data_IF_996386386419
#
_entry.id   IF_996386386419
#
_cell.length_a   1.000
_cell.length_b   1.000
_cell.length_c   1.000
_cell.angle_alpha   90.00
_cell.angle_beta   90.00
_cell.angle_gamma   90.00
#
_symmetry.space_group_name_H-M   'P 1'
#
loop_
_entity.id
_entity.type
_entity.pdbx_description
1 polymer ?
#
# COMPACT_ATOMS: atom_id res chain seq x y z
N UNK A 1 32.14 32.77 -50.58
CA UNK A 1 31.13 32.82 -48.96
C UNK A 1 30.03 33.42 -48.76
N UNK A 2 28.85 32.47 -48.26
CA UNK A 2 27.40 33.10 -47.86
C UNK A 2 27.24 33.96 -46.54
N UNK A 3 27.25 35.29 -46.60
CA UNK A 3 27.20 35.50 -44.84
C UNK A 3 25.78 34.99 -44.39
N UNK A 4 25.97 34.55 -43.39
CA UNK A 4 24.42 34.20 -42.91
C UNK A 4 24.12 35.40 -41.73
N UNK A 5 22.69 35.80 -42.22
CA UNK A 5 22.28 37.03 -41.98
C UNK A 5 22.00 36.66 -40.03
N UNK A 6 22.36 37.16 -39.25
CA UNK A 6 21.41 36.86 -38.02
C UNK A 6 20.36 37.54 -37.98
N UNK A 7 19.92 36.59 -37.55
CA UNK A 7 17.90 37.62 -37.69
C UNK A 7 17.97 38.10 -35.47
N UNK A 8 18.20 39.47 -35.61
CA UNK A 8 18.16 40.52 -34.65
C UNK A 8 16.31 40.71 -34.41
N UNK A 9 16.16 39.67 -32.75
CA UNK A 9 14.55 39.69 -32.88
C UNK A 9 14.55 41.11 -32.10
N UNK A 10 13.62 42.04 -32.64
CA UNK A 10 13.33 43.47 -31.70
C UNK A 10 13.19 43.62 -30.12
N UNK A 11 13.49 44.12 -28.93
CA UNK A 11 13.71 44.00 -28.03
C UNK A 11 11.59 43.51 -27.17
N UNK A 12 10.74 44.28 -27.82
CA UNK A 12 9.16 43.66 -27.16
C UNK A 12 9.45 42.81 -27.65
N UNK A 13 9.41 41.71 -28.78
CA UNK A 13 9.39 40.59 -29.51
C UNK A 13 10.23 39.50 -28.34
N UNK A 14 11.12 39.64 -28.01
CA UNK A 14 12.51 38.99 -27.07
C UNK A 14 11.86 38.63 -25.57
N UNK A 15 11.31 39.72 -25.27
CA UNK A 15 10.44 40.24 -23.61
C UNK A 15 9.11 38.65 -23.82
N UNK A 16 7.75 38.59 -24.57
CA UNK A 16 7.01 37.99 -25.04
C UNK A 16 7.38 36.92 -25.45
N UNK A 17 8.26 36.66 -26.28
CA UNK A 17 8.80 34.92 -26.00
C UNK A 17 9.47 34.92 -24.53
N UNK A 18 10.41 35.34 -23.80
CA UNK A 18 10.56 35.09 -22.61
C UNK A 18 9.53 34.89 -21.82
N UNK A 19 8.15 35.88 -21.77
CA UNK A 19 7.53 35.37 -21.12
C UNK A 19 6.78 34.20 -21.07
N UNK A 20 6.80 33.72 -22.34
CA UNK A 20 5.92 32.39 -22.76
C UNK A 20 6.84 31.58 -22.49
N UNK A 21 8.22 31.24 -22.64
CA UNK A 21 8.71 30.17 -22.04
C UNK A 21 9.17 30.09 -20.54
N UNK A 22 8.86 30.89 -20.20
CA UNK A 22 8.23 31.46 -18.60
C UNK A 22 7.21 30.42 -17.99
N UNK A 23 6.22 31.05 -18.64
CA UNK A 23 4.73 30.19 -18.80
C UNK A 23 4.43 28.30 -18.83
N UNK A 24 5.38 28.63 -20.46
CA UNK A 24 5.29 26.63 -20.20
C UNK A 24 6.32 25.96 -19.67
N UNK A 25 7.39 26.86 -18.78
CA UNK A 25 8.02 25.81 -17.77
C UNK A 25 7.52 26.26 -16.54
N UNK A 26 6.66 26.43 -16.81
CA UNK A 26 5.90 27.19 -15.09
C UNK A 26 5.27 26.29 -14.98
N UNK A 27 4.07 25.50 -16.29
CA UNK A 27 3.11 25.29 -16.24
C UNK A 27 3.62 23.44 -16.56
N UNK A 28 4.84 23.44 -16.95
CA UNK A 28 5.94 22.08 -17.56
C UNK A 28 5.79 21.28 -15.45
N UNK A 29 6.46 22.38 -14.99
CA UNK A 29 6.76 22.28 -13.06
C UNK A 29 5.54 22.09 -12.29
N UNK A 30 4.09 22.68 -12.95
CA UNK A 30 3.12 22.14 -11.86
C UNK A 30 2.54 21.07 -12.11
N UNK A 31 2.80 20.63 -13.78
CA UNK A 31 2.40 19.33 -14.20
C UNK A 31 3.58 18.27 -13.44
N UNK A 32 4.91 18.33 -13.67
CA UNK A 32 5.93 17.35 -12.54
C UNK A 32 5.64 17.38 -10.82
N UNK A 33 5.45 18.81 -10.50
CA UNK A 33 4.54 18.54 -8.80
C UNK A 33 3.82 17.71 -8.51
N UNK A 34 2.61 18.34 -9.56
CA UNK A 34 1.45 16.85 -9.29
C UNK A 34 1.48 15.50 -9.89
N UNK A 35 2.28 15.18 -10.87
CA UNK A 35 2.98 13.48 -10.40
C UNK A 35 3.62 13.22 -9.42
N UNK A 36 4.31 14.04 -9.20
CA UNK A 36 5.08 13.21 -8.06
C UNK A 36 3.88 13.39 -6.55
N UNK A 37 3.21 14.45 -6.54
CA UNK A 37 2.24 14.19 -5.29
C UNK A 37 1.47 13.35 -5.74
N UNK A 38 1.16 12.60 -6.74
CA UNK A 38 0.68 11.05 -6.90
C UNK A 38 1.04 10.10 -6.54
N UNK A 39 2.43 10.12 -7.17
CA UNK A 39 3.19 9.26 -6.80
C UNK A 39 3.55 8.65 -5.44
N UNK A 40 3.72 10.12 -4.52
CA UNK A 40 3.79 9.54 -3.44
C UNK A 40 2.50 9.79 -2.40
N UNK A 41 1.54 8.91 -3.17
CA UNK A 41 -0.06 8.55 -2.71
C UNK A 41 0.67 7.22 -1.74
N UNK A 42 1.18 6.81 -0.49
CA UNK A 42 0.64 5.56 -0.30
C UNK A 42 -0.05 4.58 -0.09
N UNK A 43 -1.24 4.98 -0.04
CA UNK A 43 -2.11 4.76 -0.33
C UNK A 43 -3.28 5.34 -1.47
N UNK A 44 -4.21 4.27 -2.25
CA UNK A 44 -4.79 4.76 -3.28
C UNK A 44 -6.31 5.51 -2.32
N UNK A 45 -6.98 5.97 -3.35
CA UNK A 45 -8.34 6.83 -2.84
C UNK A 45 -8.89 5.58 -2.94
N UNK A 46 -9.34 4.83 -3.58
CA UNK A 46 -9.99 3.37 -3.24
C UNK A 46 -9.59 2.61 -2.15
N UNK A 47 -8.80 2.53 -1.84
CA UNK A 47 -8.11 1.99 0.02
C UNK A 47 -9.05 3.37 0.91
N UNK A 48 -8.54 4.33 0.68
CA UNK A 48 -9.06 5.40 1.63
C UNK A 48 -10.68 5.79 1.77
N UNK A 49 -11.68 5.16 0.61
CA UNK A 49 -12.64 4.67 0.86
C UNK A 49 -13.35 4.32 1.75
N UNK A 50 -12.69 3.22 2.25
CA UNK A 50 -12.82 1.90 3.09
C UNK A 50 -12.21 2.30 4.49
N UNK A 51 -11.54 3.46 4.80
CA UNK A 51 -11.10 3.48 6.50
C UNK A 51 -12.23 3.43 7.06
N UNK A 52 -13.20 4.60 6.99
CA UNK A 52 -14.27 3.92 8.54
C UNK A 52 -14.92 2.50 8.49
N UNK A 53 -14.80 1.74 7.55
CA UNK A 53 -14.91 0.28 7.30
C UNK A 53 -14.15 -0.54 7.99
N UNK A 54 -13.06 -0.09 7.69
CA UNK A 54 -11.61 -0.58 8.13
C UNK A 54 -11.10 -0.50 9.83
N UNK A 55 -11.43 0.89 10.03
CA UNK A 55 -11.31 1.26 11.37
C UNK A 55 -12.79 0.80 12.17
N UNK A 56 -13.70 0.24 12.10
CA UNK A 56 -15.11 -0.17 12.38
C UNK A 56 -14.79 -2.07 12.65
N UNK A 57 -14.41 -2.54 11.61
CA UNK A 57 -13.61 -3.60 12.46
C UNK A 57 -12.01 -4.16 12.98
N UNK A 58 -11.37 -2.97 12.91
CA UNK A 58 -10.26 -2.86 13.05
C UNK A 58 -10.73 -3.19 14.92
N UNK A 59 -11.33 -2.13 15.39
CA UNK A 59 -12.10 -2.07 16.66
C UNK A 59 -12.72 -3.08 17.45
N UNK A 60 -13.42 -3.59 16.45
CA UNK A 60 -14.12 -4.93 17.08
C UNK A 60 -13.32 -6.73 17.06
N UNK A 61 -11.72 -6.34 16.50
CA UNK A 61 -10.44 -7.31 16.95
C UNK A 61 -9.67 -6.98 17.71
N UNK A 62 -9.97 -5.58 18.41
CA UNK A 62 -9.06 -4.83 19.23
C UNK A 62 -7.62 -4.55 18.42
N UNK A 63 -7.40 -3.80 17.12
CA UNK A 63 -6.20 -3.78 16.12
C UNK A 63 -6.30 -2.76 15.89
N UNK A 64 -7.10 -1.47 16.38
CA UNK A 64 -7.16 -0.23 15.70
C UNK A 64 -5.90 0.77 15.59
N UNK A 65 -5.08 0.53 16.24
CA UNK A 65 -3.40 1.30 16.26
C UNK A 65 -3.15 0.05 14.93
N UNK A 66 -3.30 -0.24 13.96
CA UNK A 66 -2.63 -1.36 13.02
C UNK A 66 -3.62 -0.76 11.73
N UNK A 67 -4.48 0.32 11.58
CA UNK A 67 -4.89 0.75 10.59
C UNK A 67 -4.64 1.16 9.40
N UNK A 68 -3.13 2.13 9.75
CA UNK A 68 -2.07 1.94 8.49
C UNK A 68 -1.94 1.03 8.23
N UNK A 69 -1.77 -0.01 8.27
CA UNK A 69 -0.96 -1.29 8.34
C UNK A 69 -1.97 -1.92 7.55
N UNK A 70 -2.90 -2.39 7.95
CA UNK A 70 -4.62 -2.84 7.24
C UNK A 70 -4.56 -2.21 5.70
N UNK A 71 -4.82 -1.02 5.60
CA UNK A 71 -4.18 0.12 4.44
C UNK A 71 -3.51 -0.36 3.78
N UNK A 72 -2.21 -0.41 4.40
CA UNK A 72 -0.94 -0.62 3.18
C UNK A 72 -1.36 -2.69 2.62
N UNK A 73 -2.42 -3.27 3.70
CA UNK A 73 -2.20 -4.56 3.29
C UNK A 73 -3.10 -4.70 2.03
N UNK A 74 -3.94 -3.94 2.15
CA UNK A 74 -5.33 -3.58 1.49
C UNK A 74 -4.89 -2.69 0.02
N UNK A 75 -4.06 -1.97 0.17
CA UNK A 75 -3.44 -1.79 -1.29
C UNK A 75 -2.68 -2.63 -2.13
N UNK A 76 -1.78 -3.97 -1.17
CA UNK A 76 -0.85 -4.92 -2.21
C UNK A 76 -2.12 -5.51 -2.71
N UNK A 77 -2.85 -5.91 -1.58
CA UNK A 77 -4.12 -7.06 -2.83
C UNK A 77 -4.73 -6.83 -3.43
N UNK A 78 -5.25 -5.75 -3.53
CA UNK A 78 -6.06 -5.21 -4.81
C UNK A 78 -6.00 -3.74 -4.83
N UNK A 79 -4.99 -3.01 -3.98
CA UNK A 79 -5.14 -1.48 -4.28
C UNK A 79 -6.79 -0.84 -3.97
N UNK A 80 -7.63 -1.68 -3.32
CA UNK A 80 -8.71 -1.43 -2.92
C UNK A 80 -9.85 -1.80 -3.66
N UNK A 81 -9.47 -2.19 -5.23
CA UNK A 81 -10.21 -2.70 -6.35
C UNK A 81 -11.12 -3.57 -6.01
N UNK A 82 -12.16 -4.06 -6.88
CA UNK A 82 -12.84 -5.52 -6.70
C UNK A 82 -14.08 -5.34 -5.43
N UNK A 83 -14.38 -7.25 -5.96
CA UNK A 83 -15.33 -7.16 -4.52
C UNK A 83 -14.69 -7.97 -3.50
N UNK A 84 -13.27 -8.70 -3.74
CA UNK A 84 -12.54 -8.89 -2.23
C UNK A 84 -11.31 -8.20 -2.17
N UNK A 85 -10.99 -6.96 -1.94
CA UNK A 85 -10.39 -5.86 -1.45
C UNK A 85 -9.58 -5.91 -0.50
N UNK A 86 -9.23 -7.48 0.25
CA UNK A 86 -8.65 -7.91 1.44
C UNK A 86 -7.90 -9.17 0.68
N UNK A 87 -8.48 -9.68 -0.53
CA UNK A 87 -8.02 -10.79 -1.11
C UNK A 87 -8.58 -12.35 0.15
N UNK A 88 -9.55 -12.20 1.01
CA UNK A 88 -9.55 -12.99 2.05
C UNK A 88 -10.66 -13.93 1.97
N UNK A 89 -10.57 -14.78 0.71
CA UNK A 89 -11.76 -15.68 0.17
C UNK A 89 -11.10 -17.32 0.48
N UNK A 90 -10.35 -16.92 0.75
CA UNK A 90 -9.46 -18.54 1.14
C UNK A 90 -9.47 -18.40 2.43
N UNK A 91 -9.42 -17.42 3.53
CA UNK A 91 -9.35 -17.17 4.69
C UNK A 91 -10.17 -18.74 5.79
N UNK A 92 -10.32 -19.12 6.86
CA UNK A 92 -11.05 -19.77 7.62
C UNK A 92 -12.25 -19.05 8.10
N UNK A 93 -12.20 -17.90 8.32
CA UNK A 93 -13.49 -17.06 8.91
C UNK A 93 -14.13 -16.71 7.41
N UNK A 94 -13.77 -16.72 6.11
CA UNK A 94 -15.12 -16.92 5.27
C UNK A 94 -15.85 -18.16 5.08
N UNK A 95 -17.38 -18.18 5.48
CA UNK A 95 -18.25 -19.39 6.03
C UNK A 95 -19.37 -18.83 4.99
N UNK A 96 -18.97 -17.45 4.14
CA UNK A 96 -20.50 -17.41 2.92
C UNK A 96 -20.28 -17.53 1.54
N UNK A 97 -18.65 -17.77 1.63
CA UNK A 97 -18.69 -17.60 -0.12
C UNK A 97 -17.88 -18.99 -0.09
N UNK A 98 -17.56 -19.57 -0.99
CA UNK A 98 -16.60 -20.44 -1.60
C UNK A 98 -15.01 -19.67 -1.25
N UNK A 99 -14.46 -21.06 -0.88
CA UNK A 99 -13.08 -20.74 -0.39
C UNK A 99 -12.35 -21.12 -1.84
N UNK A 100 -11.93 -20.22 -2.79
CA UNK A 100 -11.24 -20.07 -4.20
C UNK A 100 -10.82 -18.27 -4.39
N UNK A 101 -10.09 -18.37 -4.92
CA UNK A 101 -9.59 -16.91 -4.92
C UNK A 101 -10.76 -15.84 -5.36
N UNK A 102 -10.68 -14.85 -5.55
CA UNK A 102 -11.85 -13.87 -5.52
C UNK A 102 -13.34 -14.21 -5.59
N UNK A 103 -13.74 -15.79 -4.47
CA UNK A 103 -15.10 -15.99 -4.12
C UNK A 103 -16.08 -14.90 -3.69
N UNK A 104 -15.17 -13.84 -3.00
CA UNK A 104 -16.34 -12.97 -1.78
C UNK A 104 -16.57 -12.02 -2.70
N UNK A 105 -18.29 -11.96 -3.04
CA UNK A 105 -18.27 -11.18 -4.09
C UNK A 105 -19.23 -9.19 -3.25
N UNK A 106 -18.97 -9.43 -1.94
CA UNK A 106 -18.81 -8.48 -1.00
C UNK A 106 -17.67 -7.81 -0.34
N UNK A 107 -17.78 -6.54 -0.72
CA UNK A 107 -16.39 -5.86 -0.06
C UNK A 107 -16.41 -5.72 1.32
N UNK A 108 -17.50 -5.35 2.03
CA UNK A 108 -17.91 -4.85 3.17
C UNK A 108 -17.43 -6.61 4.22
N UNK A 109 -17.76 -7.62 3.75
CA UNK A 109 -17.69 -9.14 4.14
C UNK A 109 -16.31 -9.19 4.03
N UNK A 110 -15.37 -9.24 2.68
CA UNK A 110 -14.00 -9.14 2.78
C UNK A 110 -13.31 -8.89 3.74
N UNK A 111 -13.26 -7.18 3.89
CA UNK A 111 -13.10 -6.29 4.57
C UNK A 111 -13.09 -6.57 5.87
N UNK A 112 -14.27 -7.06 7.13
CA UNK A 112 -14.53 -8.28 7.71
C UNK A 112 -13.61 -8.77 8.10
N UNK A 113 -13.88 -9.97 7.35
CA UNK A 113 -13.57 -11.61 7.60
C UNK A 113 -11.35 -11.30 7.26
N UNK A 114 -10.71 -10.52 6.92
CA UNK A 114 -9.35 -10.36 6.53
C UNK A 114 -8.54 -9.74 7.45
N UNK A 115 -9.74 -8.86 8.22
CA UNK A 115 -9.16 -8.16 8.97
C UNK A 115 -9.32 -8.83 10.81
N UNK A 116 -10.64 -9.72 10.46
CA UNK A 116 -10.26 -10.81 12.00
C UNK A 116 -9.05 -12.09 11.58
N UNK A 117 -8.76 -11.98 10.21
CA UNK A 117 -7.94 -13.45 10.16
C UNK A 117 -6.36 -12.55 10.97
N UNK A 118 -6.02 -10.88 10.17
CA UNK A 118 -4.87 -10.08 10.22
C UNK A 118 -4.97 -9.89 11.62
N UNK A 119 -5.91 -10.09 12.56
CA UNK A 119 -6.10 -10.11 13.84
C UNK A 119 -5.38 -11.11 14.67
N UNK A 120 -5.71 -12.48 14.00
CA UNK A 120 -5.53 -13.66 14.26
C UNK A 120 -4.06 -14.06 14.12
N UNK A 121 -3.48 -13.50 13.38
CA UNK A 121 -1.78 -13.59 12.97
C UNK A 121 -1.10 -12.37 13.71
N UNK A 122 -1.54 -11.41 13.82
CA UNK A 122 -0.76 -10.57 15.18
C UNK A 122 -0.87 -11.65 15.83
N UNK A 123 -2.19 -12.21 16.96
CA UNK A 123 -2.05 -12.88 18.35
C UNK A 123 -1.01 -13.82 18.43
N UNK A 124 -1.23 -14.92 16.92
CA UNK A 124 -0.33 -15.80 16.87
C UNK A 124 1.08 -15.52 17.20
N UNK A 125 1.33 -14.39 16.30
CA UNK A 125 2.70 -14.17 16.02
C UNK A 125 3.30 -12.88 17.35
N UNK A 126 2.45 -12.97 18.52
CA UNK A 126 2.38 -12.68 19.89
C UNK A 126 2.93 -11.19 19.58
N UNK A 127 2.42 -10.69 18.94
CA UNK A 127 2.89 -8.94 18.44
C UNK A 127 1.96 -8.09 19.49
N UNK A 128 3.05 -7.22 20.11
CA UNK A 128 2.70 -6.56 21.63
C UNK A 128 2.54 -5.12 21.30
N UNK A 129 3.16 -4.82 20.13
CA UNK A 129 2.81 -3.39 19.85
C UNK A 129 3.11 -3.05 18.37
N UNK A 130 3.10 -1.72 18.04
CA UNK A 130 3.45 -1.38 16.44
C UNK A 130 5.06 -1.38 16.28
N UNK A 131 5.99 -1.33 18.00
CA UNK A 131 7.31 -1.45 17.62
C UNK A 131 7.94 -2.92 17.31
N UNK A 132 7.04 -3.47 17.69
CA UNK A 132 7.76 -5.43 17.01
C UNK A 132 7.77 -5.53 15.64
N UNK A 133 8.46 -5.47 14.74
CA UNK A 133 8.62 -5.86 13.37
C UNK A 133 8.95 -7.21 12.67
N UNK A 134 9.78 -7.41 14.15
CA UNK A 134 9.23 -8.53 13.80
C UNK A 134 8.36 -9.94 13.54
N UNK A 135 7.10 -9.17 14.93
CA UNK A 135 6.29 -10.46 14.71
C UNK A 135 5.11 -9.62 13.37
N UNK A 136 4.97 -8.33 13.76
CA UNK A 136 4.46 -7.91 12.18
C UNK A 136 4.90 -8.59 11.30
N UNK A 137 5.84 -8.51 10.66
CA UNK A 137 6.60 -8.94 9.56
C UNK A 137 5.96 -10.45 9.34
N UNK A 138 5.66 -11.46 10.75
CA UNK A 138 5.78 -13.11 10.58
C UNK A 138 4.32 -13.00 10.24
N UNK A 139 3.68 -12.10 11.28
CA UNK A 139 1.94 -11.87 11.22
C UNK A 139 1.65 -11.90 9.51
N UNK A 140 2.41 -10.67 8.74
CA UNK A 140 2.00 -10.55 7.84
C UNK A 140 2.26 -11.74 6.59
N UNK A 141 3.16 -12.38 6.70
CA UNK A 141 3.41 -13.37 6.23
C UNK A 141 2.54 -14.99 6.51
N UNK A 142 1.82 -14.76 7.75
CA UNK A 142 1.24 -15.82 8.03
C UNK A 142 -0.33 -15.46 6.93
N UNK A 143 -0.65 -14.01 6.62
CA UNK A 143 -1.84 -13.14 6.15
C UNK A 143 -1.29 -14.38 4.83
N UNK A 144 -0.62 -14.08 3.94
CA UNK A 144 -0.37 -14.31 2.91
C UNK A 144 -0.25 -16.20 2.59
N UNK A 145 0.75 -16.40 3.51
CA UNK A 145 0.49 -18.52 3.72
C UNK A 145 -0.10 -19.23 4.17
N UNK A 146 -0.99 -18.51 5.08
CA UNK A 146 -2.29 -19.09 6.30
C UNK A 146 -1.21 -19.23 7.38
N UNK A 147 -1.74 -19.39 8.45
CA UNK A 147 -1.36 -19.29 10.03
C UNK A 147 -0.52 -20.48 9.93
N UNK A 148 -0.65 -21.72 9.29
CA UNK A 148 0.62 -22.75 9.25
C UNK A 148 1.72 -22.40 9.10
N UNK A 149 2.31 -21.17 8.58
CA UNK A 149 3.38 -20.94 8.13
C UNK A 149 4.81 -20.83 9.38
N UNK A 150 3.71 -20.02 10.20
CA UNK A 150 4.63 -20.20 11.74
C UNK A 150 5.31 -21.28 12.25
N UNK A 151 4.28 -22.13 12.57
CA UNK A 151 4.71 -23.62 12.53
C UNK A 151 5.82 -24.32 11.81
N UNK A 152 5.75 -23.94 10.72
CA UNK A 152 7.17 -24.17 9.63
C UNK A 152 8.29 -23.60 10.18
N UNK A 153 7.97 -21.87 10.14
CA UNK A 153 9.36 -21.13 11.08
C UNK A 153 10.14 -21.49 11.99
N UNK A 154 8.68 -22.21 13.23
CA UNK A 154 9.30 -22.53 14.38
C UNK A 154 9.82 -23.73 14.30
N UNK A 155 9.85 -24.71 13.62
CA UNK A 155 10.70 -26.10 13.63
C UNK A 155 11.44 -26.23 13.17
N UNK A 156 12.12 -24.82 12.01
CA UNK A 156 13.01 -25.12 10.82
C UNK A 156 13.98 -24.50 11.32
N UNK A 157 13.60 -23.68 12.32
CA UNK A 157 15.05 -22.21 13.19
C UNK A 157 15.57 -21.74 12.35
N UNK A 158 14.81 -21.60 11.09
CA UNK A 158 14.83 -20.53 10.00
C UNK A 158 14.52 -19.01 10.52
N UNK A 159 15.50 -18.27 11.37
CA UNK A 159 14.78 -16.88 11.75
C UNK A 159 14.61 -16.16 10.36
N UNK A 160 13.23 -15.83 10.94
CA UNK A 160 12.52 -15.17 9.85
C UNK A 160 13.83 -13.76 9.47
N UNK A 161 13.96 -13.82 7.75
CA UNK A 161 14.91 -12.75 7.43
C UNK A 161 14.56 -11.88 6.73
N UNK A 162 14.97 -10.26 6.92
CA UNK A 162 14.12 -9.34 6.02
C UNK A 162 14.77 -9.87 4.43
N UNK A 163 15.76 -10.76 4.31
CA UNK A 163 15.31 -11.28 2.36
C UNK A 163 14.60 -12.17 2.55
N UNK A 164 13.40 -12.82 3.07
CA UNK A 164 12.93 -13.58 2.61
C UNK A 164 11.25 -13.00 2.65
N UNK A 165 11.51 -11.42 3.49
CA UNK A 165 9.97 -10.97 2.82
C UNK A 165 10.61 -10.18 2.11
N UNK A 166 11.55 -9.56 1.54
CA UNK A 166 11.57 -8.83 0.42
C UNK A 166 11.51 -9.63 -1.04
N UNK A 167 11.21 -10.74 -1.08
CA UNK A 167 10.99 -11.53 -2.22
C UNK A 167 9.34 -11.61 -2.21
N UNK A 168 8.27 -11.04 -1.44
CA UNK A 168 7.02 -11.39 -1.66
C UNK A 168 5.98 -10.12 -1.41
N UNK A 169 6.82 -8.74 -0.64
CA UNK A 169 6.45 -7.82 -0.59
C UNK A 169 7.03 -6.77 -1.52
N UNK A 170 6.81 -6.33 -2.75
CA UNK A 170 6.85 -5.22 -3.71
C UNK A 170 7.39 -4.13 -2.80
N UNK A 171 8.54 -3.56 -3.05
CA UNK A 171 9.31 -2.34 -2.44
C UNK A 171 8.43 -1.03 -2.10
N UNK A 172 7.21 -1.07 -2.55
CA UNK A 172 6.02 0.04 -2.20
C UNK A 172 5.64 -0.54 -0.71
N UNK A 173 5.07 -1.40 -0.59
CA UNK A 173 4.45 -1.99 0.61
C UNK A 173 5.61 -2.16 1.97
N UNK A 174 7.00 -1.98 1.50
CA UNK A 174 8.21 -2.03 2.80
C UNK A 174 8.03 -0.91 3.03
N UNK A 175 8.26 0.31 2.11
CA UNK A 175 8.26 1.85 2.67
C UNK A 175 6.98 2.15 3.19
N UNK A 176 5.66 1.85 2.91
CA UNK A 176 4.91 1.84 3.96
C UNK A 176 4.54 1.64 4.67
N UNK A 177 4.85 0.39 5.16
CA UNK A 177 5.24 -0.53 6.85
C UNK A 177 6.16 0.04 7.36
N UNK A 178 7.54 0.21 6.85
CA UNK A 178 8.71 0.97 7.63
C UNK A 178 7.90 2.40 8.11
N UNK A 179 7.12 3.05 7.10
CA UNK A 179 7.12 4.49 7.61
C UNK A 179 6.08 4.37 8.81
N UNK A 180 5.24 3.75 8.64
CA UNK A 180 3.70 3.46 10.03
C UNK A 180 4.84 2.78 11.47
N UNK A 181 5.91 1.52 11.08
CA UNK A 181 6.31 1.83 11.82
C UNK A 181 6.89 2.52 12.74
N UNK A 182 7.68 3.55 12.31
CA UNK A 182 8.60 4.62 12.59
C UNK A 182 7.70 5.72 13.26
N UNK A 183 6.61 5.70 13.15
CA UNK A 183 5.92 7.14 13.82
C UNK A 183 4.85 6.13 14.75
#
# INVERSE_FOLDING_TARGET
MKKKKKLILKRPFQLILAALLFLLAFSFFQLIKNQFKQENKLVSTQVLNYEDLMLKYARENDIEEYLGLLQAMMMQESGGQGNDPMQSSECEFNTQFEKKPNAISDPEYSIQVGIRYFAKCLEKANVSSLKDEKGIFLALQSYNYGIGYMNYVEQTDKQYTYQNVKRIITYQSMEIVSMYIMF
#
